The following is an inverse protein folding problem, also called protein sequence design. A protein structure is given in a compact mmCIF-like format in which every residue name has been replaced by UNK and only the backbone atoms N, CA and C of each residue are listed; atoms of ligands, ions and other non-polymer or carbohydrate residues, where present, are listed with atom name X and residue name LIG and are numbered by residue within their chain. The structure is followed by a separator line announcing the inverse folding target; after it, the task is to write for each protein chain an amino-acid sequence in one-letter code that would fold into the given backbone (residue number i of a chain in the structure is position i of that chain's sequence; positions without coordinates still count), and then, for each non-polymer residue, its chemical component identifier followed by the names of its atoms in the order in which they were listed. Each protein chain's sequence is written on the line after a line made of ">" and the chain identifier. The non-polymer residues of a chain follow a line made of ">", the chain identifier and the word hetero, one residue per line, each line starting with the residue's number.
data_IF_462159430440
#
_entry.id   IF_462159430440
#
_cell.length_a   1.000
_cell.length_b   1.000
_cell.length_c   1.000
_cell.angle_alpha   90.00
_cell.angle_beta   90.00
_cell.angle_gamma   90.00
#
_symmetry.space_group_name_H-M   'P 1'
#
loop_
_entity.id
_entity.type
_entity.pdbx_description
1 polymer ?
#
# COMPACT_ATOMS: atom_id res chain seq x y z
N UNK A 1 28.14 -5.76 4.89
CA UNK A 1 26.82 -6.18 4.27
C UNK A 1 25.77 -6.26 4.83
N UNK A 2 24.67 -5.52 5.25
CA UNK A 2 23.57 -6.83 5.57
C UNK A 2 23.09 -6.91 4.66
N UNK A 3 22.82 -8.58 4.79
CA UNK A 3 22.05 -9.73 3.54
C UNK A 3 20.25 -9.23 3.49
N UNK A 4 20.34 -9.56 2.23
CA UNK A 4 18.65 -8.83 1.48
C UNK A 4 17.69 -9.29 2.77
N UNK A 5 17.56 -10.40 2.93
CA UNK A 5 16.81 -11.15 3.81
C UNK A 5 16.62 -10.60 5.23
N UNK A 6 17.34 -10.14 5.48
CA UNK A 6 18.13 -9.29 6.88
C UNK A 6 17.27 -8.03 6.48
N UNK A 7 17.22 -6.95 5.84
CA UNK A 7 16.75 -5.91 5.21
C UNK A 7 15.20 -5.61 5.37
N UNK A 8 14.79 -7.18 4.05
CA UNK A 8 13.40 -7.58 4.81
C UNK A 8 12.72 -7.79 5.39
N UNK A 9 13.37 -8.46 6.53
CA UNK A 9 13.34 -8.48 7.82
C UNK A 9 12.48 -7.44 8.62
N UNK A 10 13.94 -6.72 8.60
CA UNK A 10 13.61 -5.27 8.99
C UNK A 10 12.10 -4.28 8.94
N UNK A 11 12.15 -4.57 7.18
CA UNK A 11 10.73 -3.84 7.04
C UNK A 11 9.87 -4.72 6.95
N UNK A 12 9.63 -5.82 7.50
CA UNK A 12 7.94 -6.60 7.48
C UNK A 12 7.96 -5.98 8.76
N UNK A 13 8.98 -5.92 10.13
CA UNK A 13 8.40 -5.61 11.23
C UNK A 13 8.53 -4.36 11.51
N UNK A 14 8.48 -3.36 10.39
CA UNK A 14 7.94 -2.27 10.70
C UNK A 14 6.45 -2.23 10.21
N UNK A 15 6.27 -2.94 9.20
CA UNK A 15 4.83 -3.02 8.37
C UNK A 15 4.16 -3.89 9.45
N UNK A 16 4.88 -4.62 10.40
CA UNK A 16 3.72 -5.40 11.06
C UNK A 16 3.72 -4.42 12.82
N UNK A 17 4.51 -3.70 12.95
CA UNK A 17 4.13 -2.18 13.65
C UNK A 17 2.81 -1.34 13.17
N UNK A 18 3.34 -0.76 12.35
CA UNK A 18 2.40 -0.19 11.56
C UNK A 18 0.78 -0.51 11.69
N UNK A 19 0.68 -1.61 11.02
CA UNK A 19 -0.49 -2.54 10.73
C UNK A 19 -0.65 -2.98 12.33
N UNK A 20 -0.66 -1.91 13.80
CA UNK A 20 -0.78 -2.27 14.98
C UNK A 20 -0.44 -4.15 15.68
N UNK A 21 0.17 -4.78 14.97
CA UNK A 21 0.78 -6.29 15.27
C UNK A 21 2.01 -6.04 16.36
N UNK A 22 1.35 -6.86 17.40
CA UNK A 22 2.16 -6.54 18.64
C UNK A 22 3.17 -7.86 18.72
N UNK A 23 4.17 -7.36 19.21
CA UNK A 23 5.65 -7.95 19.04
C UNK A 23 5.41 -9.83 19.64
N UNK A 24 4.59 -10.18 20.53
CA UNK A 24 4.40 -11.08 21.30
C UNK A 24 3.33 -12.04 20.56
N UNK A 25 3.78 -13.41 19.94
CA UNK A 25 2.46 -13.99 19.20
C UNK A 25 2.84 -13.58 17.58
N UNK A 26 3.59 -13.08 17.38
CA UNK A 26 3.78 -12.22 16.29
C UNK A 26 4.51 -13.30 14.92
N UNK A 27 4.92 -14.32 15.44
CA UNK A 27 5.29 -15.54 14.14
C UNK A 27 3.50 -15.66 13.64
N UNK A 28 2.74 -16.75 15.05
CA UNK A 28 1.87 -17.31 14.94
C UNK A 28 0.30 -16.00 13.85
N UNK A 29 0.46 -14.82 14.39
CA UNK A 29 -0.26 -13.76 13.98
C UNK A 29 0.01 -13.63 12.33
N UNK A 30 1.65 -13.60 12.02
CA UNK A 30 1.74 -13.89 10.59
C UNK A 30 1.32 -15.10 9.83
N UNK A 31 1.89 -16.45 10.89
CA UNK A 31 1.09 -17.47 9.91
C UNK A 31 -0.54 -17.38 9.69
N UNK A 32 -0.83 -16.83 10.32
CA UNK A 32 -2.43 -17.65 10.43
C UNK A 32 -2.66 -16.50 9.31
N UNK A 33 -2.46 -14.96 9.51
CA UNK A 33 -2.90 -13.99 8.47
C UNK A 33 -2.74 -13.96 7.15
N UNK A 34 -1.74 -14.84 6.71
CA UNK A 34 -0.77 -14.98 5.79
C UNK A 34 -1.20 -16.57 5.05
N UNK A 35 -1.90 -17.16 6.06
CA UNK A 35 -1.97 -18.83 5.68
C UNK A 35 -0.75 -19.90 4.81
N UNK A 36 0.58 -19.71 6.19
CA UNK A 36 1.51 -20.00 5.69
C UNK A 36 1.76 -20.58 6.75
N UNK A 37 2.88 -21.36 7.20
CA UNK A 37 3.19 -22.26 8.40
C UNK A 37 3.74 -21.49 9.20
N UNK A 38 3.89 -21.52 10.56
CA UNK A 38 5.15 -21.21 11.46
C UNK A 38 6.52 -20.63 11.25
N UNK A 39 7.16 -22.15 10.59
CA UNK A 39 8.07 -22.03 10.31
C UNK A 39 8.55 -21.51 9.19
N UNK A 40 7.63 -21.01 8.21
CA UNK A 40 8.03 -19.93 7.10
C UNK A 40 8.03 -18.64 7.80
N UNK A 41 6.65 -18.28 8.78
CA UNK A 41 6.64 -17.28 9.55
C UNK A 41 7.93 -16.56 10.00
N UNK A 42 8.44 -17.35 11.03
CA UNK A 42 9.92 -17.40 12.05
C UNK A 42 10.72 -17.52 10.48
N UNK A 43 10.88 -18.06 9.47
CA UNK A 43 11.96 -17.71 8.50
C UNK A 43 11.78 -16.35 7.96
N UNK A 44 10.89 -15.53 7.76
CA UNK A 44 10.55 -14.17 7.15
C UNK A 44 11.18 -13.58 7.94
N UNK A 45 10.40 -13.44 9.06
CA UNK A 45 10.79 -12.37 10.45
C UNK A 45 12.03 -12.39 10.84
N UNK A 46 12.71 -13.64 10.54
CA UNK A 46 13.85 -14.07 10.95
C UNK A 46 15.33 -13.19 10.14
N UNK A 47 14.78 -12.89 8.99
CA UNK A 47 15.86 -12.91 7.70
C UNK A 47 16.15 -13.97 7.70
N UNK A 48 15.78 -15.23 7.65
CA UNK A 48 15.92 -16.44 7.36
C UNK A 48 16.31 -17.18 5.24
N UNK A 49 14.85 -16.36 4.99
CA UNK A 49 14.51 -16.24 3.59
C UNK A 49 13.44 -15.27 3.51
N UNK A 50 13.83 -15.18 2.01
CA UNK A 50 12.51 -14.36 1.61
C UNK A 50 11.38 -14.80 1.37
N UNK A 51 10.14 -14.38 0.98
CA UNK A 51 8.97 -14.75 0.53
C UNK A 51 9.09 -14.65 -1.05
N UNK A 52 8.29 -15.35 -1.92
CA UNK A 52 7.93 -15.49 -3.40
C UNK A 52 7.32 -14.26 -3.40
N UNK A 53 7.44 -13.62 -4.64
CA UNK A 53 6.83 -12.71 -5.26
C UNK A 53 5.67 -12.12 -5.37
N UNK A 54 4.70 -12.96 -5.12
CA UNK A 54 3.17 -13.35 -4.98
C UNK A 54 2.41 -13.45 -3.18
N UNK A 55 3.34 -13.75 -2.41
CA UNK A 55 3.73 -13.79 -1.10
C UNK A 55 3.90 -12.49 -0.61
N UNK A 56 5.06 -11.68 -1.19
CA UNK A 56 5.06 -10.35 -1.04
C UNK A 56 4.51 -9.46 -1.57
N UNK A 57 3.85 -9.34 -2.42
CA UNK A 57 2.42 -8.62 -2.78
C UNK A 57 1.21 -8.89 -1.80
N UNK A 58 0.85 -10.04 -1.38
CA UNK A 58 0.07 -10.14 -0.65
C UNK A 58 0.58 -10.01 0.99
N UNK A 59 1.50 -9.88 1.66
CA UNK A 59 1.85 -8.92 2.70
C UNK A 59 1.93 -7.41 2.33
N UNK A 60 2.58 -6.94 0.91
CA UNK A 60 2.38 -5.49 0.98
C UNK A 60 0.93 -5.01 0.88
N UNK A 61 -0.25 -6.16 0.46
CA UNK A 61 -1.25 -5.44 0.13
C UNK A 61 -1.89 -5.81 1.79
N UNK A 62 -2.32 -6.75 2.61
CA UNK A 62 -2.52 -7.08 3.72
C UNK A 62 -2.58 -5.90 4.82
N UNK A 63 -1.02 -5.52 5.13
CA UNK A 63 -0.12 -5.03 5.25
C UNK A 63 -0.41 -2.85 5.38
N UNK A 64 -0.91 -2.99 3.97
CA UNK A 64 -0.92 -1.70 3.57
C UNK A 64 0.07 -0.42 3.57
N UNK A 65 0.99 -1.52 3.20
CA UNK A 65 2.51 -0.78 2.94
C UNK A 65 2.66 -0.53 1.24
N UNK A 66 4.00 0.20 1.23
CA UNK A 66 4.29 0.08 -0.97
C UNK A 66 4.90 -1.34 -1.00
N UNK A 67 4.99 -2.15 -1.86
CA UNK A 67 5.67 -3.09 -2.34
C UNK A 67 7.33 -2.81 -2.57
N UNK A 68 7.45 -1.91 -3.49
CA UNK A 68 8.74 -1.66 -3.87
C UNK A 68 9.87 -1.13 -2.28
N UNK A 69 9.09 -0.43 -1.14
CA UNK A 69 9.40 -0.29 -0.16
C UNK A 69 9.47 -1.40 0.53
N UNK A 70 8.89 -2.30 0.68
CA UNK A 70 8.84 -3.70 1.10
C UNK A 70 10.06 -4.21 1.02
N UNK A 71 10.13 -4.33 -0.53
CA UNK A 71 10.91 -5.52 -1.67
C UNK A 71 12.50 -5.00 -1.04
N UNK A 72 12.18 -2.99 -1.36
CA UNK A 72 13.89 -2.60 -1.84
C UNK A 72 14.37 -2.05 -0.95
N UNK A 73 13.60 -1.26 0.08
CA UNK A 73 13.87 -0.15 0.83
C UNK A 73 13.58 1.29 0.06
N UNK A 74 13.35 1.29 -1.42
CA UNK A 74 13.17 2.87 -2.25
C UNK A 74 11.83 2.94 -1.63
N UNK A 75 11.71 4.28 -1.73
CA UNK A 75 10.72 5.06 -1.20
C UNK A 75 9.66 5.58 0.27
N UNK A 76 8.86 5.31 0.57
CA UNK A 76 8.30 5.24 1.96
C UNK A 76 7.45 4.03 2.15
N UNK A 77 7.46 3.21 3.08
CA UNK A 77 5.84 2.39 3.72
C UNK A 77 4.93 2.77 2.72
N UNK A 78 4.29 4.09 3.69
CA UNK A 78 2.51 4.84 3.54
C UNK A 78 2.78 5.15 1.75
N UNK A 79 3.05 4.69 1.06
CA UNK A 79 2.87 5.01 -0.60
C UNK A 79 2.04 3.82 -1.06
N UNK A 80 1.95 3.36 -0.41
CA UNK A 80 0.30 1.80 -0.62
C UNK A 80 -0.57 2.29 -1.34
N UNK A 81 -0.99 2.57 -2.69
CA UNK A 81 -1.87 3.43 -3.23
C UNK A 81 -1.74 4.70 -3.74
N UNK A 82 -0.19 5.07 -3.43
CA UNK A 82 -0.12 6.62 -3.89
C UNK A 82 0.06 6.38 -5.57
N UNK A 83 0.29 5.25 -6.24
CA UNK A 83 -0.08 5.42 -7.62
C UNK A 83 -0.33 3.74 -8.40
N UNK A 84 -1.49 3.33 -8.37
CA UNK A 84 -2.33 2.88 -9.34
C UNK A 84 -3.60 2.74 -8.85
N UNK A 85 -4.39 3.71 -8.78
CA UNK A 85 -5.87 3.59 -9.43
C UNK A 85 -6.20 5.19 -9.59
N UNK A 86 -6.49 5.43 -11.52
CA UNK A 86 -7.09 6.60 -12.23
C UNK A 86 -5.99 7.73 -11.72
N UNK A 87 -5.47 8.09 -11.39
CA UNK A 87 -4.41 9.02 -11.73
C UNK A 87 -3.08 9.05 -12.96
N UNK A 88 -2.98 7.96 -13.68
CA UNK A 88 -2.07 7.98 -15.00
C UNK A 88 -3.50 8.07 -16.53
N UNK A 89 -4.64 7.89 -16.03
CA UNK A 89 -5.79 8.25 -16.95
C UNK A 89 -5.75 9.85 -17.36
N UNK A 90 -5.49 10.90 -16.10
CA UNK A 90 -5.88 12.32 -16.37
C UNK A 90 -4.23 12.64 -16.43
N UNK A 91 -4.36 12.92 -18.08
CA UNK A 91 -2.92 13.61 -18.64
C UNK A 91 -3.13 14.94 -17.84
N UNK A 92 -2.67 14.96 -16.76
CA UNK A 92 -2.71 16.21 -16.16
C UNK A 92 -2.08 17.68 -17.12
N UNK A 93 -3.26 17.78 -18.56
CA UNK A 93 -2.48 18.69 -19.11
C UNK A 93 -2.66 20.50 -18.80
N UNK A 94 -3.15 20.40 -17.48
CA UNK A 94 -3.38 22.09 -17.03
C UNK A 94 -3.04 21.76 -15.55
N UNK A 95 -3.29 23.53 -15.12
CA UNK A 95 -3.02 23.51 -13.52
C UNK A 95 -4.45 23.82 -13.06
N UNK A 96 -5.53 23.82 -13.73
CA UNK A 96 -7.11 23.59 -13.46
C UNK A 96 -6.72 22.38 -12.80
N UNK A 97 -6.71 21.39 -13.99
CA UNK A 97 -6.86 19.96 -13.82
C UNK A 97 -6.93 19.55 -12.24
N UNK A 98 -4.92 19.69 -11.70
CA UNK A 98 -4.87 19.43 -10.67
C UNK A 98 -5.43 20.42 -9.64
N UNK A 99 -5.48 21.68 -9.60
CA UNK A 99 -6.31 22.06 -8.54
C UNK A 99 -8.16 21.61 -8.03
N UNK A 100 -8.60 20.81 -9.60
CA UNK A 100 -10.25 20.26 -9.50
C UNK A 100 -9.67 19.22 -8.18
N UNK A 101 -8.81 18.20 -8.94
CA UNK A 101 -8.38 17.14 -8.66
C UNK A 101 -7.94 17.15 -6.70
N UNK A 102 -7.45 18.32 -6.20
CA UNK A 102 -6.99 18.65 -5.02
C UNK A 102 -8.12 18.79 -4.00
N UNK A 103 -9.11 19.93 -4.80
CA UNK A 103 -10.50 20.41 -4.46
C UNK A 103 -11.21 18.89 -4.37
N UNK A 104 -11.64 18.45 -4.81
CA UNK A 104 -12.56 16.59 -5.03
C UNK A 104 -11.42 15.69 -3.99
N UNK A 105 -10.23 15.84 -3.63
CA UNK A 105 -9.76 15.06 -2.59
C UNK A 105 -10.10 15.07 -1.13
N UNK A 106 -10.22 16.88 -0.74
CA UNK A 106 -10.80 16.72 0.54
C UNK A 106 -11.99 17.40 0.40
N UNK A 107 -13.19 16.92 -0.14
CA UNK A 107 -14.60 17.46 -0.31
C UNK A 107 -15.27 15.62 0.58
N UNK A 108 -15.65 15.86 1.69
CA UNK A 108 -17.06 14.76 2.54
C UNK A 108 -17.47 13.99 0.98
N UNK A 109 -18.03 12.74 1.45
CA UNK A 109 -18.21 11.86 0.94
C UNK A 109 -19.35 12.12 -0.56
N UNK A 110 -20.71 12.47 -0.33
CA UNK A 110 -21.75 13.16 -0.41
C UNK A 110 -21.46 14.44 -1.50
N UNK A 111 -20.64 15.52 -1.24
CA UNK A 111 -20.25 16.27 -2.09
C UNK A 111 -19.49 16.39 -2.86
N UNK A 112 -18.83 15.36 -3.10
CA UNK A 112 -18.04 14.61 -3.89
C UNK A 112 -18.99 14.07 -5.26
N UNK A 113 -20.08 13.15 -4.77
CA UNK A 113 -21.07 12.45 -5.78
C UNK A 113 -22.00 13.94 -6.08
N UNK A 114 -22.28 14.60 -5.53
CA UNK A 114 -23.01 15.95 -6.38
C UNK A 114 -22.13 16.84 -7.26
N UNK A 115 -20.71 16.78 -7.12
CA UNK A 115 -19.96 17.47 -8.01
C UNK A 115 -19.92 16.40 -9.19
N UNK A 116 -20.47 15.50 -8.78
CA UNK A 116 -19.70 14.41 -10.22
C UNK A 116 -20.99 14.68 -11.27
N UNK A 117 -22.36 15.02 -10.76
CA UNK A 117 -23.38 15.11 -11.49
C UNK A 117 -23.41 16.24 -11.77
N UNK A 118 -23.07 17.28 -11.59
CA UNK A 118 -23.14 18.37 -11.74
C UNK A 118 -21.69 18.43 -13.17
N UNK A 119 -20.45 18.14 -13.31
CA UNK A 119 -19.38 17.93 -14.10
C UNK A 119 -20.05 16.61 -15.37
N UNK A 120 -21.12 15.72 -14.94
CA UNK A 120 -21.51 14.85 -15.80
C UNK A 120 -22.30 15.71 -16.62
N UNK A 121 -23.82 16.55 -16.21
CA UNK A 121 -24.42 17.10 -17.01
C UNK A 121 -24.25 18.62 -17.41
N UNK A 122 -22.84 18.83 -17.02
CA UNK A 122 -22.05 20.04 -18.24
C UNK A 122 -21.38 19.37 -19.29
N UNK A 123 -21.02 18.32 -18.72
CA UNK A 123 -19.77 17.62 -20.43
C UNK A 123 -20.90 16.78 -21.17
N UNK A 124 -22.23 16.31 -21.13
CA UNK A 124 -23.22 16.31 -21.96
C UNK A 124 -23.89 17.00 -22.80
N UNK A 125 -23.56 18.78 -22.38
CA UNK A 125 -24.19 19.60 -22.95
C UNK A 125 -23.68 20.43 -24.85
N UNK A 126 -22.30 20.01 -24.49
CA UNK A 126 -21.73 20.19 -25.91
C UNK A 126 -21.71 19.00 -26.57
#
# INVERSE_FOLDING_TARGET
>A
MASSQHEFSQRLHISLDLAGVGKRGRTGHVAARFDVSDETARKWLGGLCLPTLSRMLDLAHRLGVSFEWLATGRGTPTEYGKVQDVAALYHIESREQSRLIGLIGNLPREQRKAMLLLLEHLAERD
#
